data_IF_777049040516
#
_entry.id   IF_777049040516
#
_cell.length_a   1.000
_cell.length_b   1.000
_cell.length_c   1.000
_cell.angle_alpha   90.00
_cell.angle_beta   90.00
_cell.angle_gamma   90.00
#
_symmetry.space_group_name_H-M   'P 1'
#
loop_
_entity.id
_entity.type
_entity.pdbx_description
1 polymer ?
#
# COMPACT_ATOMS: atom_id res chain seq x y z
N UNK A 1 -11.61 -14.56 -28.06
CA UNK A 1 -9.98 -13.79 -28.15
C UNK A 1 -9.60 -13.64 -26.56
N UNK A 2 -8.02 -14.17 -26.14
CA UNK A 2 -7.91 -13.95 -25.33
C UNK A 2 -7.61 -12.60 -24.74
N UNK A 3 -7.88 -12.09 -23.68
CA UNK A 3 -7.95 -10.64 -23.04
C UNK A 3 -6.36 -10.62 -22.79
N UNK A 4 -5.36 -9.92 -23.57
CA UNK A 4 -4.06 -10.26 -23.17
C UNK A 4 -4.21 -8.96 -21.88
N UNK A 5 -4.30 -9.34 -20.78
CA UNK A 5 -4.11 -8.44 -19.34
C UNK A 5 -2.83 -7.67 -19.36
N UNK A 6 -2.76 -6.82 -20.08
CA UNK A 6 -1.46 -5.97 -20.03
C UNK A 6 -1.05 -5.56 -18.93
N UNK A 7 0.68 -5.68 -19.30
CA UNK A 7 1.74 -5.88 -18.28
C UNK A 7 1.28 -4.19 -17.78
N UNK A 8 1.22 -3.79 -17.25
CA UNK A 8 1.11 -1.91 -17.15
C UNK A 8 2.72 -2.03 -16.15
N UNK A 9 3.43 -3.18 -15.63
CA UNK A 9 4.63 -3.07 -15.02
C UNK A 9 5.38 -3.77 -15.41
N UNK A 10 5.36 -4.71 -16.89
CA UNK A 10 6.21 -5.48 -17.16
C UNK A 10 6.44 -6.73 -16.79
N UNK A 11 5.37 -6.79 -15.95
CA UNK A 11 5.11 -8.24 -15.61
C UNK A 11 3.51 -8.61 -15.33
N UNK A 12 3.25 -9.57 -15.64
CA UNK A 12 1.92 -10.78 -15.50
C UNK A 12 1.23 -10.64 -14.28
N UNK A 13 0.30 -9.51 -13.66
CA UNK A 13 -0.47 -9.67 -12.62
C UNK A 13 -0.40 -11.08 -11.83
N UNK A 14 -0.33 -11.21 -10.78
CA UNK A 14 -0.41 -12.59 -9.74
C UNK A 14 -0.98 -12.47 -8.58
N UNK A 15 -2.81 -13.52 -8.80
CA UNK A 15 -3.34 -13.23 -7.94
C UNK A 15 -3.05 -13.68 -6.46
N UNK A 16 -2.86 -13.06 -5.30
CA UNK A 16 -2.73 -13.12 -3.79
C UNK A 16 -3.29 -12.85 -2.69
N UNK A 17 -3.90 -14.22 -2.13
CA UNK A 17 -4.61 -13.42 -0.83
C UNK A 17 -3.56 -13.18 0.36
N UNK A 18 -4.15 -12.26 1.16
CA UNK A 18 -3.58 -12.13 2.62
C UNK A 18 -4.45 -11.68 3.37
N UNK A 19 -4.72 -12.18 4.77
CA UNK A 19 -5.22 -12.14 5.88
C UNK A 19 -4.90 -11.11 6.52
N UNK A 20 -5.95 -9.57 6.85
CA UNK A 20 -5.21 -8.69 7.47
C UNK A 20 -6.32 -8.19 8.82
N UNK A 21 -6.33 -7.40 9.58
CA UNK A 21 -7.28 -7.08 9.95
C UNK A 21 -8.59 -5.78 9.92
N UNK A 22 -9.63 -6.35 10.15
CA UNK A 22 -10.28 -5.18 10.07
C UNK A 22 -10.36 -3.91 9.62
N UNK A 23 -9.54 -3.28 11.01
CA UNK A 23 -8.60 -2.02 11.13
C UNK A 23 -7.88 -1.78 10.00
N UNK A 24 -6.86 -2.43 9.45
CA UNK A 24 -6.36 -2.69 8.34
C UNK A 24 -6.41 -2.82 6.77
N UNK A 25 -7.56 -3.24 6.66
CA UNK A 25 -8.57 -3.12 5.66
C UNK A 25 -9.48 -1.88 5.49
N UNK A 26 -10.17 -1.39 6.47
CA UNK A 26 -10.63 -0.11 6.61
C UNK A 26 -9.89 1.02 6.46
N UNK A 27 -8.38 1.02 6.93
CA UNK A 27 -7.50 2.25 6.69
C UNK A 27 -6.97 1.91 4.84
N UNK A 28 -6.67 0.89 4.90
CA UNK A 28 -6.18 0.40 2.98
C UNK A 28 -7.62 1.23 2.35
N UNK A 29 -8.59 1.05 2.77
CA UNK A 29 -9.87 1.28 1.87
C UNK A 29 -9.98 2.85 2.02
N UNK A 30 -9.77 3.58 3.01
CA UNK A 30 -9.88 4.81 3.15
C UNK A 30 -9.02 5.66 2.39
N UNK A 31 -7.40 5.03 2.26
CA UNK A 31 -6.33 5.66 1.77
C UNK A 31 -6.42 5.10 0.35
N UNK A 32 -7.00 4.25 -0.08
CA UNK A 32 -7.08 3.73 -2.07
C UNK A 32 -8.42 5.08 -2.20
N UNK A 33 -9.37 5.31 -1.59
CA UNK A 33 -10.14 5.89 -1.80
C UNK A 33 -9.88 7.56 -1.65
N UNK A 34 -8.86 8.39 -0.87
CA UNK A 34 -8.38 9.53 -1.27
C UNK A 34 -7.46 9.72 -2.08
N UNK A 35 -7.04 8.51 -2.53
CA UNK A 35 -6.13 8.74 -3.96
C UNK A 35 -7.12 8.30 -5.08
N UNK A 36 -8.01 8.05 -5.15
CA UNK A 36 -9.14 7.24 -6.36
C UNK A 36 -7.97 6.28 -6.91
N UNK A 37 -7.60 5.40 -6.43
CA UNK A 37 -7.75 4.43 -6.58
C UNK A 37 -7.72 2.88 -5.95
N UNK A 38 -7.40 1.20 -6.87
CA UNK A 38 -7.84 0.84 -6.41
C UNK A 38 -7.34 0.45 -5.13
N UNK A 39 -7.80 -0.95 -3.67
CA UNK A 39 -7.18 -1.11 -3.14
C UNK A 39 -5.71 -1.99 -3.52
N UNK A 40 -6.12 -2.56 -4.25
CA UNK A 40 -4.95 -3.58 -5.22
C UNK A 40 -3.80 -2.30 -5.83
N UNK A 41 -4.04 -1.35 -6.47
CA UNK A 41 -3.09 -0.36 -7.06
C UNK A 41 -2.44 -0.05 -5.70
N UNK A 42 -2.99 0.44 -4.97
CA UNK A 42 -2.91 1.01 -3.74
C UNK A 42 -1.49 0.24 -3.45
N UNK A 43 -1.76 -1.26 -2.69
CA UNK A 43 -0.50 -2.17 -2.78
C UNK A 43 0.57 -2.16 -3.52
N UNK A 44 0.18 -2.44 -5.02
CA UNK A 44 1.46 -2.27 -5.88
C UNK A 44 2.05 -1.21 -6.02
N UNK A 45 1.74 0.01 -5.58
CA UNK A 45 2.68 1.24 -5.49
C UNK A 45 3.44 1.71 -4.14
N UNK A 46 2.87 1.08 -3.51
CA UNK A 46 3.23 0.84 -1.99
C UNK A 46 4.69 -0.30 -2.12
N UNK A 47 4.41 -1.04 -3.07
CA UNK A 47 5.71 -2.57 -3.24
C UNK A 47 6.53 -2.05 -4.39
N UNK A 48 6.07 -1.12 -4.76
CA UNK A 48 6.91 -0.20 -6.08
C UNK A 48 8.01 0.89 -5.47
N UNK A 49 7.36 1.43 -4.15
CA UNK A 49 8.15 2.68 -3.78
C UNK A 49 7.80 3.42 -4.23
N UNK A 50 6.24 3.68 -5.03
CA UNK A 50 6.04 4.76 -5.62
C UNK A 50 5.04 6.12 -4.71
N UNK A 51 4.68 5.16 -4.03
CA UNK A 51 3.81 5.92 -2.83
C UNK A 51 4.62 5.80 -1.14
N UNK A 52 5.45 7.02 -1.17
CA UNK A 52 6.03 7.15 0.35
C UNK A 52 5.26 7.10 1.56
N UNK A 53 5.25 6.06 1.69
CA UNK A 53 4.61 5.77 3.41
C UNK A 53 5.87 6.69 4.55
N UNK A 54 5.18 7.62 4.58
CA UNK A 54 6.07 8.85 5.92
C UNK A 54 5.65 7.66 7.00
N UNK A 55 7.06 7.48 7.80
CA UNK A 55 6.32 6.88 9.35
C UNK A 55 6.01 8.07 9.73
N UNK A 56 5.44 7.88 10.39
CA UNK A 56 4.96 8.93 11.72
C UNK A 56 6.31 9.20 12.48
N UNK A 57 6.99 9.88 12.64
CA UNK A 57 8.03 9.97 13.29
C UNK A 57 7.91 10.56 14.83
N UNK A 58 6.44 10.36 14.91
CA UNK A 58 5.80 10.82 16.48
C UNK A 58 5.86 9.34 17.41
N UNK A 59 6.37 8.64 16.72
CA UNK A 59 6.29 7.14 17.66
C UNK A 59 8.07 6.96 18.13
N UNK A 60 8.60 7.58 17.50
CA UNK A 60 10.26 7.67 17.99
C UNK A 60 10.64 8.96 18.51
N UNK A 61 9.73 8.87 19.47
CA UNK A 61 9.89 10.59 20.32
C UNK A 61 10.30 10.38 21.82
N UNK A 62 10.06 8.95 22.03
CA UNK A 62 11.03 9.07 23.45
C UNK A 62 12.24 8.25 23.86
N UNK A 63 13.06 8.44 23.12
CA UNK A 63 14.19 8.01 24.14
C UNK A 63 15.08 8.92 24.49
N UNK A 64 15.05 8.83 25.39
CA UNK A 64 16.08 9.15 26.42
C UNK A 64 17.42 9.82 26.15
N UNK A 65 17.72 11.30 26.10
CA UNK A 65 18.62 11.96 26.27
C UNK A 65 18.70 13.20 26.13
N UNK A 66 18.30 13.99 27.12
CA UNK A 66 19.05 15.31 27.01
C UNK A 66 19.60 15.76 28.27
N UNK A 67 20.35 15.56 29.18
CA UNK A 67 21.26 16.21 30.42
C UNK A 67 20.80 16.31 31.27
#
# INVERSE_FOLDING_TARGET
MPKTKNAEHGEPKRNVTVTLTESAIVGLDSWAQSLEISRSELITQLGLGKIQVHPDLKALGESIASC
#
